data_IF_108935400076
#
_entry.id   IF_108935400076
#
_cell.length_a   1.000
_cell.length_b   1.000
_cell.length_c   1.000
_cell.angle_alpha   90.00
_cell.angle_beta   90.00
_cell.angle_gamma   90.00
#
_symmetry.space_group_name_H-M   'P 1'
#
loop_
_entity.id
_entity.type
_entity.pdbx_description
1 polymer ?
#
# COMPACT_ATOMS: atom_id res chain seq x y z
N UNK A 1 -29.02 -11.68 73.95
CA UNK A 1 -29.90 -10.77 72.65
C UNK A 1 -28.53 -9.65 72.65
N UNK A 2 -28.14 -9.97 71.25
CA UNK A 2 -26.59 -8.58 70.50
C UNK A 2 -26.16 -9.35 69.15
N UNK A 3 -25.99 -8.02 68.66
CA UNK A 3 -25.45 -8.21 67.30
C UNK A 3 -25.25 -6.36 67.37
N UNK A 4 -23.45 -6.35 67.59
CA UNK A 4 -23.00 -4.84 67.20
C UNK A 4 -22.63 -4.95 66.12
N UNK A 5 -22.93 -3.73 64.93
CA UNK A 5 -22.69 -3.41 63.76
C UNK A 5 -21.19 -3.05 63.95
N UNK A 6 -20.40 -3.74 63.07
CA UNK A 6 -18.66 -3.72 62.75
C UNK A 6 -19.03 -2.32 61.10
N UNK A 7 -18.61 -1.29 62.13
CA UNK A 7 -18.52 -0.35 60.91
C UNK A 7 -16.98 -0.11 60.18
N UNK A 8 -17.11 -0.53 59.06
CA UNK A 8 -15.44 -0.07 58.20
C UNK A 8 -14.71 0.97 58.65
N UNK A 9 -13.99 0.56 59.19
CA UNK A 9 -13.11 2.21 59.60
C UNK A 9 -12.30 2.30 57.97
N UNK A 10 -11.86 3.61 57.81
CA UNK A 10 -11.33 4.20 56.63
C UNK A 10 -10.19 5.18 56.96
N UNK A 11 -9.13 4.29 56.89
CA UNK A 11 -7.80 5.07 56.92
C UNK A 11 -7.60 5.99 55.95
N UNK A 12 -7.21 7.10 57.37
CA UNK A 12 -6.53 8.19 56.62
C UNK A 12 -5.39 8.74 56.78
N UNK A 13 -4.47 9.58 56.40
CA UNK A 13 -3.21 10.09 56.29
C UNK A 13 -3.00 11.39 57.58
N UNK A 14 -1.57 11.64 57.92
CA UNK A 14 -1.49 12.23 58.79
C UNK A 14 -2.26 13.95 58.51
N UNK A 15 -2.36 14.25 57.17
CA UNK A 15 -2.98 15.17 56.44
C UNK A 15 -5.15 14.63 56.70
N UNK A 16 -5.67 13.79 56.87
CA UNK A 16 -7.11 13.71 56.67
C UNK A 16 -7.53 13.19 55.42
N UNK A 17 -6.05 12.50 54.32
CA UNK A 17 -6.68 12.43 53.05
C UNK A 17 -6.54 10.94 53.05
N UNK A 18 -8.10 10.42 52.47
CA UNK A 18 -7.74 8.60 52.51
C UNK A 18 -6.38 8.07 52.13
N UNK A 19 -6.02 7.14 52.86
CA UNK A 19 -5.05 6.67 52.25
C UNK A 19 -5.16 5.65 51.18
N UNK A 20 -4.24 5.53 50.03
CA UNK A 20 -4.54 4.92 48.62
C UNK A 20 -3.57 3.52 49.29
N UNK A 21 -4.82 2.77 49.39
CA UNK A 21 -4.10 1.25 49.97
C UNK A 21 -3.23 0.36 48.54
N UNK A 22 -1.92 0.46 49.02
CA UNK A 22 -1.25 -0.39 47.74
C UNK A 22 -2.03 -2.05 47.69
N UNK A 23 -2.52 -2.19 46.31
CA UNK A 23 -3.12 -3.98 46.34
C UNK A 23 -1.58 -4.16 46.45
N UNK A 24 -2.07 -5.35 47.59
CA UNK A 24 -1.12 -6.34 48.05
C UNK A 24 -0.95 -6.87 46.89
N UNK A 25 0.97 -7.25 46.54
CA UNK A 25 1.08 -8.09 45.44
C UNK A 25 0.20 -9.58 45.73
N UNK A 26 -0.23 -9.77 44.65
CA UNK A 26 -1.90 -10.79 44.54
C UNK A 26 -1.41 -11.43 43.29
N UNK A 27 -1.94 -12.39 42.91
CA UNK A 27 -2.13 -13.57 41.77
C UNK A 27 -2.79 -12.53 40.65
N UNK A 28 -3.63 -11.77 41.02
CA UNK A 28 -4.95 -10.83 40.02
C UNK A 28 -3.51 -9.84 39.45
N UNK A 29 -2.47 -9.36 40.71
CA UNK A 29 -1.94 -8.21 40.05
C UNK A 29 -0.58 -8.62 38.95
N UNK A 30 -0.20 -9.72 39.49
CA UNK A 30 1.08 -10.90 38.17
C UNK A 30 0.24 -10.96 37.30
N UNK A 31 -1.14 -11.08 37.28
CA UNK A 31 -2.03 -11.44 35.60
C UNK A 31 -2.00 -10.52 34.93
N UNK A 32 -2.78 -9.16 36.08
CA UNK A 32 -2.66 -8.04 34.90
C UNK A 32 -1.34 -6.97 34.61
N UNK A 33 -0.25 -7.85 35.46
CA UNK A 33 0.91 -7.24 35.05
C UNK A 33 1.22 -8.05 33.60
N UNK A 34 1.28 -8.90 33.33
CA UNK A 34 1.78 -10.28 31.91
C UNK A 34 0.75 -9.50 31.25
N UNK A 35 -0.51 -9.45 31.32
CA UNK A 35 -1.34 -9.29 30.41
C UNK A 35 -1.32 -7.37 29.78
N UNK A 36 -1.13 -6.87 30.48
CA UNK A 36 -0.39 -5.33 30.04
C UNK A 36 0.69 -5.51 29.24
N UNK A 37 1.84 -6.58 29.71
CA UNK A 37 3.11 -6.90 29.17
C UNK A 37 2.75 -6.98 28.05
N UNK A 38 1.78 -8.52 27.40
CA UNK A 38 1.61 -8.76 26.25
C UNK A 38 0.94 -7.74 25.60
N UNK A 39 -0.11 -7.09 26.03
CA UNK A 39 -0.61 -6.06 25.17
C UNK A 39 0.23 -4.98 24.53
N UNK A 40 1.33 -4.53 25.47
CA UNK A 40 2.13 -3.43 24.99
C UNK A 40 3.11 -4.32 23.83
N UNK A 41 3.71 -5.49 23.89
CA UNK A 41 4.86 -6.24 22.98
C UNK A 41 3.81 -5.95 21.85
N UNK A 42 2.54 -6.57 21.59
CA UNK A 42 1.56 -6.59 20.71
C UNK A 42 1.23 -5.26 20.16
N UNK A 43 1.20 -4.24 20.88
CA UNK A 43 0.77 -2.74 20.02
C UNK A 43 2.35 -2.12 19.82
N UNK A 44 3.32 -2.33 20.50
CA UNK A 44 4.83 -2.15 19.69
C UNK A 44 4.71 -2.88 18.44
N UNK A 45 4.60 -4.10 18.14
CA UNK A 45 4.54 -4.39 16.63
C UNK A 45 3.53 -4.09 15.89
N UNK A 46 2.11 -3.99 16.23
CA UNK A 46 1.55 -2.87 15.58
C UNK A 46 2.10 -1.65 14.89
N UNK A 47 2.64 -1.06 16.27
CA UNK A 47 3.37 0.65 15.71
C UNK A 47 4.44 0.00 14.82
N UNK A 48 4.86 -0.45 14.86
CA UNK A 48 6.48 -0.81 13.82
C UNK A 48 5.60 -1.03 12.30
N UNK A 49 4.80 -1.59 12.22
CA UNK A 49 4.28 -2.10 10.99
C UNK A 49 3.74 -0.88 10.43
N UNK A 50 3.04 0.25 11.71
CA UNK A 50 2.18 1.49 11.00
C UNK A 50 3.05 2.57 10.57
N UNK A 51 4.15 2.28 10.98
CA UNK A 51 5.61 3.27 10.38
C UNK A 51 5.80 2.34 9.20
N UNK A 52 6.31 1.20 9.30
CA UNK A 52 6.73 0.71 7.70
C UNK A 52 5.44 0.89 6.84
N UNK A 53 4.32 0.98 6.73
CA UNK A 53 3.10 0.77 5.85
C UNK A 53 3.43 2.64 5.51
N UNK A 54 3.67 3.86 6.36
CA UNK A 54 3.83 5.25 6.28
C UNK A 54 4.73 5.21 5.43
N UNK A 55 6.19 4.75 5.32
CA UNK A 55 7.14 4.73 4.40
C UNK A 55 7.11 4.35 3.44
N UNK A 56 6.29 3.06 3.04
CA UNK A 56 6.18 2.63 1.72
C UNK A 56 5.21 3.07 1.13
N UNK A 57 3.90 3.89 1.59
CA UNK A 57 3.03 4.89 0.89
C UNK A 57 4.22 6.38 0.14
N UNK A 58 4.86 6.91 1.56
CA UNK A 58 5.79 7.86 0.81
C UNK A 58 6.84 7.46 -0.46
N UNK A 59 7.50 6.15 -0.47
CA UNK A 59 8.26 5.63 -0.89
C UNK A 59 7.53 5.63 -2.62
N UNK A 60 6.23 4.88 -2.75
CA UNK A 60 5.44 4.71 -3.81
C UNK A 60 4.81 5.46 -4.48
N UNK A 61 4.42 6.63 -3.77
CA UNK A 61 3.73 8.01 -4.15
C UNK A 61 4.96 8.50 -5.21
N UNK A 62 6.48 8.63 -4.18
CA UNK A 62 7.90 9.16 -5.20
C UNK A 62 7.67 8.35 -6.35
N UNK A 63 7.82 7.63 -6.20
CA UNK A 63 8.29 5.92 -7.41
C UNK A 63 7.25 6.52 -8.59
N UNK A 64 5.70 6.68 -8.28
CA UNK A 64 4.97 6.72 -9.07
C UNK A 64 5.09 8.45 -10.00
N UNK A 65 5.18 9.29 -8.97
CA UNK A 65 5.36 10.64 -9.40
C UNK A 65 6.85 10.77 -10.73
N UNK A 66 8.01 10.03 -10.38
CA UNK A 66 9.03 9.96 -10.90
C UNK A 66 8.69 9.22 -11.97
N UNK A 67 8.13 8.16 -12.04
CA UNK A 67 7.34 7.49 -13.23
C UNK A 67 6.65 8.40 -14.24
N UNK A 68 5.59 8.71 -13.82
CA UNK A 68 4.63 9.84 -14.39
C UNK A 68 5.54 11.01 -15.01
N UNK A 69 6.32 11.69 -14.89
CA UNK A 69 7.49 12.69 -14.64
C UNK A 69 8.67 12.04 -16.09
N UNK A 70 8.67 11.03 -16.04
CA UNK A 70 9.66 9.80 -16.77
C UNK A 70 9.06 10.26 -17.86
N UNK A 71 7.58 8.86 -17.94
CA UNK A 71 6.69 9.25 -18.93
C UNK A 71 6.60 10.44 -19.66
N UNK A 72 6.61 11.78 -18.97
CA UNK A 72 6.14 12.90 -19.99
C UNK A 72 7.38 13.37 -20.24
N UNK A 73 8.41 13.23 -20.02
CA UNK A 73 9.92 13.90 -20.13
C UNK A 73 11.17 13.57 -20.36
N UNK A 74 10.85 11.79 -20.83
CA UNK A 74 11.90 10.67 -20.45
C UNK A 74 12.99 10.64 -19.45
N UNK A 75 12.83 11.34 -18.28
CA UNK A 75 13.62 11.64 -17.18
C UNK A 75 13.15 11.54 -15.98
N UNK A 76 13.11 10.83 -14.89
CA UNK A 76 12.35 11.23 -13.74
C UNK A 76 12.73 12.33 -13.10
N UNK A 77 13.74 13.14 -13.31
CA UNK A 77 14.35 14.55 -12.51
C UNK A 77 13.93 15.73 -13.05
N UNK A 78 13.45 15.53 -14.30
CA UNK A 78 12.79 16.37 -15.70
C UNK A 78 11.40 16.56 -15.25
N UNK A 79 11.27 17.87 -14.67
CA UNK A 79 9.68 18.58 -14.10
C UNK A 79 9.40 18.59 -15.70
N UNK A 80 10.42 19.53 -16.41
CA UNK A 80 10.00 20.41 -17.92
C UNK A 80 10.35 19.03 -19.07
N UNK A 81 9.94 19.06 -19.97
CA UNK A 81 11.44 18.46 -21.40
C UNK A 81 12.27 19.32 -21.44
N UNK A 82 13.51 19.74 -21.57
CA UNK A 82 14.84 20.59 -22.07
C UNK A 82 15.23 19.89 -23.78
N UNK A 83 16.04 21.01 -24.28
CA UNK A 83 16.79 20.22 -25.70
C UNK A 83 17.05 18.96 -25.66
N UNK A 84 17.49 18.37 -24.49
CA UNK A 84 18.24 16.56 -24.35
C UNK A 84 16.73 15.83 -24.55
N UNK A 85 15.46 16.50 -24.58
CA UNK A 85 14.56 15.35 -24.21
C UNK A 85 14.49 15.10 -25.91
N UNK A 86 15.05 16.00 -27.19
CA UNK A 86 14.88 16.24 -28.27
C UNK A 86 15.88 15.72 -29.40
N UNK A 87 15.68 15.33 -30.59
CA UNK A 87 16.84 15.63 -31.83
C UNK A 87 16.02 15.94 -33.27
N UNK A 88 16.76 15.70 -33.91
CA UNK A 88 15.96 15.80 -35.60
C UNK A 88 15.18 14.95 -35.56
N UNK A 89 14.08 15.47 -36.62
CA UNK A 89 12.46 14.92 -36.96
C UNK A 89 12.79 13.14 -36.59
N UNK A 90 13.48 12.92 -37.54
CA UNK A 90 14.00 11.74 -38.06
C UNK A 90 14.10 10.79 -36.60
N UNK A 91 14.87 11.31 -36.11
CA UNK A 91 15.80 10.35 -34.99
C UNK A 91 14.75 10.11 -33.55
N UNK A 92 14.25 11.68 -33.12
CA UNK A 92 12.99 11.20 -32.47
C UNK A 92 11.42 11.08 -32.42
N UNK A 93 11.15 10.93 -34.26
CA UNK A 93 10.20 10.37 -34.36
C UNK A 93 10.11 8.92 -34.85
N UNK A 94 11.20 8.16 -35.31
CA UNK A 94 11.59 6.64 -35.69
C UNK A 94 12.78 5.92 -35.16
N UNK A 95 13.64 6.91 -34.73
CA UNK A 95 14.66 6.33 -33.80
C UNK A 95 14.48 5.47 -32.61
N UNK A 96 15.42 4.40 -32.74
CA UNK A 96 15.53 3.72 -31.13
C UNK A 96 16.29 4.30 -30.17
N UNK A 97 17.41 4.91 -30.32
CA UNK A 97 18.51 5.69 -29.44
C UNK A 97 17.79 6.86 -28.85
N UNK A 98 18.09 7.02 -27.95
CA UNK A 98 17.59 8.51 -26.95
C UNK A 98 18.04 9.62 -27.56
N UNK A 99 16.95 10.57 -27.67
CA UNK A 99 15.58 10.39 -27.82
C UNK A 99 15.24 9.96 -28.65
N UNK A 100 14.64 9.03 -29.01
CA UNK A 100 13.94 8.45 -30.41
C UNK A 100 12.34 8.09 -29.64
N UNK A 101 11.74 7.34 -30.80
CA UNK A 101 10.45 7.19 -31.00
C UNK A 101 10.18 6.36 -29.29
N UNK A 102 9.16 6.58 -28.84
CA UNK A 102 8.23 6.64 -27.62
C UNK A 102 9.29 7.14 -26.56
N UNK A 103 10.65 7.35 -26.33
CA UNK A 103 11.26 8.25 -25.46
C UNK A 103 10.42 8.78 -24.06
N UNK A 104 9.59 9.37 -24.86
CA UNK A 104 8.28 10.26 -23.68
C UNK A 104 7.20 10.36 -24.66
N UNK A 105 5.97 11.17 -23.68
CA UNK A 105 5.00 12.04 -24.31
C UNK A 105 5.55 12.50 -25.20
N UNK A 106 6.00 13.97 -24.68
CA UNK A 106 6.83 15.43 -24.84
C UNK A 106 7.33 14.99 -27.16
N UNK A 107 8.26 13.94 -26.49
CA UNK A 107 8.65 13.90 -28.13
C UNK A 107 7.55 13.43 -29.17
N UNK A 108 7.27 12.41 -28.52
CA UNK A 108 6.15 11.83 -29.34
C UNK A 108 4.99 12.65 -29.89
N UNK A 109 4.35 13.38 -28.95
CA UNK A 109 3.33 14.37 -29.13
C UNK A 109 3.99 15.57 -30.10
N UNK A 110 5.12 16.32 -30.04
CA UNK A 110 5.66 16.93 -31.15
C UNK A 110 6.04 16.18 -32.36
N UNK A 111 6.49 15.33 -32.75
CA UNK A 111 6.05 14.10 -33.54
C UNK A 111 4.40 14.38 -34.65
N UNK A 112 3.49 14.03 -33.78
CA UNK A 112 2.45 13.85 -34.36
C UNK A 112 1.94 15.42 -34.40
N UNK A 113 1.96 15.93 -33.48
CA UNK A 113 1.68 17.64 -33.65
C UNK A 113 2.47 18.67 -34.94
N UNK A 114 3.80 18.44 -35.63
CA UNK A 114 4.57 18.77 -36.15
C UNK A 114 4.10 18.37 -37.89
N UNK A 115 4.00 19.29 -38.84
CA UNK A 115 4.45 19.30 -40.04
C UNK A 115 4.69 19.98 -41.09
N UNK A 116 5.20 19.61 -42.50
CA UNK A 116 5.39 20.86 -43.04
C UNK A 116 4.62 21.97 -43.53
N UNK A 117 5.38 23.10 -44.15
CA UNK A 117 4.59 24.41 -44.47
C UNK A 117 2.87 24.16 -44.56
N UNK A 118 1.93 24.61 -44.07
CA UNK A 118 0.37 24.33 -44.35
C UNK A 118 -0.29 23.70 -43.68
N UNK A 119 0.47 22.83 -43.25
CA UNK A 119 -0.05 20.93 -42.79
C UNK A 119 -0.04 21.32 -41.44
N UNK A 120 1.40 21.87 -40.44
CA UNK A 120 1.22 21.58 -38.96
C UNK A 120 0.42 22.63 -38.19
N UNK A 121 0.27 23.49 -38.56
CA UNK A 121 -0.71 24.63 -37.89
C UNK A 121 -2.03 24.07 -37.53
N UNK A 122 -2.31 23.81 -35.93
CA UNK A 122 -3.80 23.35 -35.92
C UNK A 122 -4.38 21.66 -36.06
N UNK A 123 -2.66 21.36 -36.44
CA UNK A 123 -3.04 19.83 -36.65
C UNK A 123 -3.61 18.89 -35.66
N UNK A 124 -2.90 19.14 -33.92
CA UNK A 124 -3.45 18.52 -33.15
C UNK A 124 -4.91 19.18 -32.56
N UNK A 125 -5.00 20.19 -33.02
CA UNK A 125 -6.66 21.18 -32.69
C UNK A 125 -6.27 22.65 -32.83
N UNK A 126 -7.20 23.67 -32.20
CA UNK A 126 -7.45 25.01 -32.66
C UNK A 126 -5.90 25.88 -31.82
N UNK A 127 -4.98 26.25 -32.14
CA UNK A 127 -3.90 26.65 -31.54
C UNK A 127 -2.59 25.80 -30.97
N UNK A 128 -3.24 24.12 -31.60
CA UNK A 128 -2.04 23.29 -30.92
C UNK A 128 -1.45 22.62 -32.64
N UNK A 129 0.11 23.06 -32.30
CA UNK A 129 0.57 22.45 -33.79
C UNK A 129 1.64 23.46 -33.79
N UNK A 130 2.72 22.78 -34.66
CA UNK A 130 3.70 24.26 -35.61
C UNK A 130 4.10 23.25 -36.85
N UNK A 131 4.43 23.96 -37.69
CA UNK A 131 5.49 24.17 -38.54
C UNK A 131 7.03 24.25 -38.71
N UNK A 132 7.18 24.82 -37.39
CA UNK A 132 8.63 25.28 -37.32
C UNK A 132 9.91 23.61 -37.31
N UNK A 133 9.20 22.52 -37.04
CA UNK A 133 9.69 21.07 -36.35
C UNK A 133 9.05 20.15 -37.87
N UNK A 134 9.40 20.28 -38.66
CA UNK A 134 8.84 19.68 -39.57
C UNK A 134 10.03 19.05 -40.57
N UNK A 135 11.45 19.63 -40.95
CA UNK A 135 11.85 19.11 -41.87
C UNK A 135 12.66 18.01 -40.73
N UNK A 136 12.87 16.82 -41.81
CA UNK A 136 13.45 15.36 -41.40
C UNK A 136 14.75 15.66 -40.75
N UNK A 137 15.87 16.22 -41.41
CA UNK A 137 17.43 15.99 -40.54
C UNK A 137 17.82 17.64 -40.04
N UNK A 138 17.26 18.45 -40.44
CA UNK A 138 17.51 20.38 -40.37
C UNK A 138 16.91 20.71 -38.75
N UNK A 139 15.58 19.90 -38.93
CA UNK A 139 14.97 20.43 -37.89
C UNK A 139 15.63 20.27 -36.32
N UNK A 140 15.58 21.15 -35.23
CA UNK A 140 16.90 21.05 -34.09
C UNK A 140 15.47 20.60 -32.72
N UNK A 141 16.47 20.26 -31.94
CA UNK A 141 15.75 20.04 -30.56
C UNK A 141 15.31 21.56 -29.95
N UNK A 142 15.81 22.51 -30.16
CA UNK A 142 15.45 23.72 -30.10
C UNK A 142 13.88 23.98 -30.65
N UNK A 143 13.34 23.42 -32.05
CA UNK A 143 12.47 23.90 -32.37
C UNK A 143 11.63 22.76 -32.06
N UNK A 144 11.98 21.71 -31.93
CA UNK A 144 11.02 20.55 -30.86
C UNK A 144 10.40 21.42 -29.70
N UNK A 145 11.32 21.60 -28.99
CA UNK A 145 11.17 22.44 -27.61
C UNK A 145 9.88 23.67 -27.57
N UNK A 146 10.51 24.47 -28.69
CA UNK A 146 9.50 25.45 -28.47
C UNK A 146 7.78 24.77 -29.16
N UNK A 147 7.98 24.07 -30.18
CA UNK A 147 6.93 23.00 -30.56
C UNK A 147 6.09 22.77 -29.26
N UNK A 148 6.42 22.15 -28.83
CA UNK A 148 5.93 21.43 -27.15
C UNK A 148 5.08 21.75 -26.48
N UNK A 149 6.12 23.35 -26.16
CA UNK A 149 5.76 24.38 -25.38
C UNK A 149 4.67 25.37 -26.09
N UNK A 150 4.40 25.10 -26.82
CA UNK A 150 3.21 25.65 -27.88
C UNK A 150 2.03 24.77 -27.56
N UNK A 151 2.23 23.33 -27.58
CA UNK A 151 1.28 22.24 -27.73
C UNK A 151 0.76 22.11 -26.27
N UNK A 152 1.47 22.28 -25.49
CA UNK A 152 1.14 22.10 -23.68
C UNK A 152 0.58 23.23 -23.35
N UNK A 153 0.82 24.33 -24.01
CA UNK A 153 -0.05 25.55 -23.57
C UNK A 153 -1.20 25.10 -24.35
N UNK A 154 -1.86 24.93 -25.31
CA UNK A 154 -3.05 25.03 -25.78
C UNK A 154 -3.74 23.61 -24.87
N UNK A 155 -3.00 22.23 -24.82
CA UNK A 155 -3.56 21.38 -24.26
C UNK A 155 -3.76 21.67 -22.61
N UNK A 156 -3.48 23.04 -21.99
CA UNK A 156 -3.97 23.32 -20.76
C UNK A 156 -5.12 23.85 -21.02
N UNK A 157 -5.42 24.95 -21.95
CA UNK A 157 -6.54 25.86 -22.04
C UNK A 157 -7.84 24.28 -21.94
N UNK A 158 -7.66 23.02 -22.68
CA UNK A 158 -8.71 22.02 -22.66
C UNK A 158 -8.61 21.49 -21.95
N UNK A 159 -7.99 21.45 -20.56
CA UNK A 159 -8.42 20.50 -19.39
C UNK A 159 -8.89 20.94 -18.65
N UNK A 160 -9.48 22.10 -18.88
CA UNK A 160 -10.33 22.72 -17.80
C UNK A 160 -11.66 22.06 -17.63
N UNK A 161 -11.84 21.21 -18.87
CA UNK A 161 -13.37 20.42 -18.09
C UNK A 161 -13.65 19.37 -18.02
N UNK A 162 -12.59 18.30 -17.56
CA UNK A 162 -12.11 17.02 -17.35
C UNK A 162 -11.59 16.55 -15.73
N UNK A 163 -11.82 16.36 -15.02
CA UNK A 163 -11.47 15.99 -13.81
C UNK A 163 -11.16 14.37 -14.00
N UNK A 164 -9.80 14.53 -14.39
CA UNK A 164 -9.15 13.65 -15.20
C UNK A 164 -8.50 12.72 -13.80
N UNK A 165 -9.52 11.39 -13.33
CA UNK A 165 -9.06 10.34 -11.94
C UNK A 165 -7.93 9.80 -12.56
N UNK A 166 -6.63 9.32 -11.61
CA UNK A 166 -6.16 8.49 -11.77
C UNK A 166 -6.48 6.93 -12.39
N UNK A 167 -7.75 7.27 -11.72
CA UNK A 167 -8.26 5.46 -11.93
C UNK A 167 -8.28 5.39 -13.59
N UNK A 168 -8.52 6.62 -14.25
CA UNK A 168 -8.76 6.44 -16.00
C UNK A 168 -7.65 5.99 -16.92
N UNK A 169 -6.47 6.12 -15.98
CA UNK A 169 -4.92 5.93 -16.75
C UNK A 169 -4.53 4.78 -17.36
N UNK A 170 -5.59 3.39 -16.89
CA UNK A 170 -5.13 2.10 -17.38
C UNK A 170 -6.50 2.30 -18.57
N UNK A 171 -7.01 2.83 -18.61
CA UNK A 171 -7.99 2.45 -20.09
C UNK A 171 -7.28 3.73 -20.98
N UNK A 172 -7.03 4.47 -20.46
CA UNK A 172 -6.18 5.74 -21.56
C UNK A 172 -4.91 4.82 -22.17
N UNK A 173 -4.36 4.39 -21.21
CA UNK A 173 -3.36 3.88 -21.96
C UNK A 173 -3.66 2.78 -22.92
N UNK A 174 -4.70 1.97 -22.64
CA UNK A 174 -5.18 0.98 -23.42
C UNK A 174 -5.40 1.09 -24.54
N UNK A 175 -6.47 2.19 -24.66
CA UNK A 175 -6.92 2.97 -25.96
C UNK A 175 -5.84 3.74 -26.73
N UNK A 176 -4.54 4.32 -26.50
CA UNK A 176 -3.37 4.35 -27.17
C UNK A 176 -2.65 3.30 -27.80
N UNK A 177 -2.54 2.40 -26.69
CA UNK A 177 -2.19 1.06 -27.10
C UNK A 177 -2.67 0.40 -28.52
N UNK A 178 -3.67 0.36 -27.81
CA UNK A 178 -4.82 0.06 -29.11
C UNK A 178 -4.61 0.34 -30.26
N UNK A 179 -4.51 1.61 -30.42
CA UNK A 179 -4.19 2.58 -31.83
C UNK A 179 -3.17 2.33 -32.35
N UNK A 180 -1.71 1.98 -31.41
CA UNK A 180 -0.87 1.62 -32.00
C UNK A 180 -0.51 0.62 -32.36
N UNK A 181 -1.24 -0.94 -32.26
CA UNK A 181 -1.31 -2.23 -32.53
C UNK A 181 -2.49 -2.48 -33.37
N UNK A 182 -3.43 -1.06 -33.87
CA UNK A 182 -4.53 -1.91 -34.79
C UNK A 182 -3.61 -2.39 -36.05
N UNK A 183 -4.11 -3.02 -36.50
CA UNK A 183 -3.40 -3.73 -37.59
C UNK A 183 -4.69 -4.17 -38.44
N UNK A 184 -5.75 -3.33 -38.85
CA UNK A 184 -7.10 -3.85 -39.70
C UNK A 184 -6.46 -4.16 -41.26
N UNK A 185 -7.30 -5.22 -41.04
CA UNK A 185 -6.58 -6.05 -42.53
C UNK A 185 -6.12 -5.14 -44.05
N UNK A 186 -7.00 -3.78 -43.64
CA UNK A 186 -6.86 -3.36 -44.77
C UNK A 186 -5.95 -2.48 -44.96
N UNK A 187 -4.93 -2.15 -43.69
CA UNK A 187 -4.10 -0.86 -43.37
C UNK A 187 -2.71 -1.23 -42.24
N UNK A 188 -1.82 -2.45 -42.97
CA UNK A 188 -0.79 -3.19 -42.58
C UNK A 188 0.16 -2.18 -41.90
N UNK A 189 0.19 -1.32 -43.03
CA UNK A 189 1.43 -0.30 -42.49
C UNK A 189 1.17 1.13 -41.95
N UNK A 190 0.16 0.43 -41.13
CA UNK A 190 -0.06 1.55 -39.76
C UNK A 190 0.18 0.96 -38.60
N UNK A 191 0.28 -0.55 -38.48
CA UNK A 191 0.62 -1.31 -37.29
C UNK A 191 1.81 -0.35 -36.68
N UNK A 192 2.55 0.04 -35.44
CA UNK A 192 3.34 0.28 -34.72
C UNK A 192 3.33 1.85 -34.98
N UNK A 193 2.67 2.48 -35.71
CA UNK A 193 2.78 4.00 -35.99
C UNK A 193 1.27 4.66 -35.27
N UNK A 194 1.37 6.09 -34.60
CA UNK A 194 0.53 6.93 -34.46
C UNK A 194 0.99 7.86 -34.48
N UNK A 195 -0.76 8.41 -35.19
CA UNK A 195 -0.29 10.05 -35.87
C UNK A 195 -1.73 9.87 -37.21
N UNK A 196 -1.20 10.79 -37.74
CA UNK A 196 -2.61 10.61 -39.29
C UNK A 196 -2.47 9.98 -40.51
N UNK A 197 -3.60 9.26 -40.71
CA UNK A 197 -3.30 9.54 -42.11
C UNK A 197 -2.71 7.74 -42.34
N UNK A 198 -2.25 7.30 -43.39
CA UNK A 198 -1.68 6.42 -43.93
C UNK A 198 0.15 6.98 -44.18
N UNK A 199 1.26 6.66 -43.52
CA UNK A 199 2.24 7.75 -43.64
C UNK A 199 3.30 6.41 -44.18
N UNK A 200 3.68 7.04 -45.21
CA UNK A 200 5.00 5.97 -46.06
C UNK A 200 6.21 5.84 -44.54
N UNK A 201 5.96 7.12 -43.96
CA UNK A 201 7.72 7.89 -43.06
C UNK A 201 6.57 8.76 -42.27
N UNK A 202 7.33 9.08 -40.83
CA UNK A 202 6.88 10.19 -40.12
C UNK A 202 8.20 11.30 -40.12
N UNK A 203 8.41 11.79 -41.05
CA UNK A 203 9.59 12.79 -41.34
C UNK A 203 9.10 13.97 -41.61
N UNK A 204 7.33 14.36 -41.35
CA UNK A 204 6.49 15.72 -41.14
C UNK A 204 6.55 16.39 -42.46
N UNK A 205 6.85 16.07 -43.69
CA UNK A 205 6.95 17.11 -44.70
C UNK A 205 5.01 17.24 -45.20
N UNK A 206 4.61 16.20 -44.65
CA UNK A 206 2.90 17.06 -44.53
C UNK A 206 2.20 16.45 -43.45
N UNK A 207 0.69 16.05 -43.63
CA UNK A 207 -0.01 15.80 -42.64
C UNK A 207 0.16 14.59 -42.04
N UNK A 208 0.02 13.68 -43.15
CA UNK A 208 0.10 12.53 -42.76
C UNK A 208 0.92 11.77 -42.38
N UNK A 209 1.95 12.21 -42.51
CA UNK A 209 3.85 12.06 -41.80
C UNK A 209 3.79 12.73 -40.70
N UNK A 210 2.61 13.17 -40.34
CA UNK A 210 3.11 13.55 -38.93
C UNK A 210 2.52 12.52 -37.68
N UNK A 211 3.22 11.71 -37.69
CA UNK A 211 2.94 10.42 -36.47
C UNK A 211 4.32 9.70 -36.04
N UNK A 212 4.58 9.47 -35.24
CA UNK A 212 5.24 8.42 -34.60
C UNK A 212 5.48 7.05 -35.37
N UNK A 213 6.92 6.66 -35.28
CA UNK A 213 6.67 5.08 -35.50
C UNK A 213 8.00 4.20 -34.92
N UNK A 214 7.18 3.52 -33.78
CA UNK A 214 7.67 2.85 -33.13
C UNK A 214 7.93 1.26 -33.43
N UNK A 215 8.15 1.09 -35.08
CA UNK A 215 8.96 -0.56 -35.61
C UNK A 215 10.15 -0.58 -35.15
N UNK A 216 11.13 0.05 -34.89
CA UNK A 216 12.64 0.10 -34.34
C UNK A 216 12.63 -0.06 -32.92
N UNK A 217 11.33 0.47 -32.00
CA UNK A 217 11.12 0.35 -30.61
C UNK A 217 10.83 -1.11 -29.62
N UNK A 218 9.39 -1.19 -30.62
CA UNK A 218 8.34 -2.58 -30.53
C UNK A 218 8.89 -4.05 -30.65
N UNK A 219 10.00 -3.97 -31.48
CA UNK A 219 10.12 -5.39 -31.96
C UNK A 219 9.27 -5.99 -32.05
N UNK A 220 9.62 -7.66 -31.47
CA UNK A 220 8.73 -8.79 -31.19
C UNK A 220 8.16 -8.97 -30.02
N UNK A 221 8.90 -7.78 -28.94
CA UNK A 221 8.47 -8.12 -27.84
C UNK A 221 7.47 -7.05 -26.93
N UNK A 222 6.24 -6.05 -27.89
CA UNK A 222 5.04 -5.88 -28.05
C UNK A 222 5.06 -4.37 -27.42
N UNK A 223 4.03 -3.85 -27.07
CA UNK A 223 4.21 -1.90 -26.73
C UNK A 223 4.68 -1.77 -25.23
N UNK A 224 5.08 -2.82 -24.47
CA UNK A 224 5.53 -2.57 -23.45
C UNK A 224 7.23 -2.15 -22.86
N UNK A 225 7.69 -2.13 -24.50
CA UNK A 225 8.73 -1.43 -24.51
C UNK A 225 8.91 0.11 -24.94
N UNK A 226 7.88 0.65 -25.42
CA UNK A 226 7.94 1.99 -25.81
C UNK A 226 7.87 2.30 -24.18
N UNK A 227 9.08 3.15 -23.93
CA UNK A 227 9.68 3.88 -22.63
C UNK A 227 8.54 4.10 -22.27
N UNK A 228 7.88 5.34 -22.77
CA UNK A 228 6.50 5.75 -21.67
C UNK A 228 5.75 5.54 -21.54
N UNK A 229 5.42 4.42 -22.29
CA UNK A 229 4.49 2.93 -21.74
C UNK A 229 4.60 2.44 -20.91
N UNK A 230 6.06 1.98 -20.85
CA UNK A 230 6.57 1.12 -19.24
C UNK A 230 6.36 2.17 -18.69
N UNK A 231 6.90 3.53 -18.30
CA UNK A 231 6.86 4.61 -16.88
C UNK A 231 5.40 4.82 -16.57
N UNK A 232 4.71 4.71 -17.40
CA UNK A 232 3.11 5.37 -17.22
C UNK A 232 2.26 4.04 -16.70
N UNK A 233 2.73 2.19 -17.15
CA UNK A 233 2.56 1.52 -16.41
C UNK A 233 3.34 1.18 -14.49
N UNK A 234 4.25 1.70 -14.61
CA UNK A 234 5.66 1.39 -13.40
C UNK A 234 4.62 2.42 -12.35
N UNK A 235 3.80 4.04 -12.90
CA UNK A 235 3.00 4.83 -11.84
C UNK A 235 1.88 3.88 -11.46
N UNK A 236 1.15 3.08 -12.53
CA UNK A 236 0.09 2.62 -12.29
C UNK A 236 0.24 1.35 -10.80
N UNK A 237 1.02 0.83 -10.59
CA UNK A 237 1.76 -0.21 -10.21
C UNK A 237 2.05 0.14 -8.68
N UNK A 238 2.75 1.52 -8.86
CA UNK A 238 3.01 1.51 -7.64
C UNK A 238 1.81 2.69 -6.51
N UNK A 239 1.18 3.40 -7.99
CA UNK A 239 0.01 4.37 -7.25
C UNK A 239 -1.00 2.41 -6.66
N UNK A 240 -1.07 1.74 -7.27
CA UNK A 240 -2.07 0.64 -6.70
C UNK A 240 -1.14 -0.21 -5.84
N UNK A 241 -0.33 -0.01 -5.49
CA UNK A 241 0.31 -0.71 -4.26
C UNK A 241 0.35 0.55 -2.94
N UNK A 242 0.57 1.67 -3.53
CA UNK A 242 0.21 3.12 -1.90
C UNK A 242 -1.43 2.84 -1.88
N UNK A 243 -2.17 2.57 -2.53
CA UNK A 243 -3.72 2.29 -2.17
C UNK A 243 -3.89 1.24 -1.28
N UNK A 244 -3.01 0.10 -1.52
CA UNK A 244 -2.97 -1.04 -0.75
C UNK A 244 -2.67 -1.13 0.69
N UNK A 245 -1.37 -0.32 0.92
CA UNK A 245 -0.31 0.21 2.22
C UNK A 245 -1.36 1.07 3.11
N UNK A 246 -2.01 2.16 2.19
CA UNK A 246 -3.01 3.07 3.17
C UNK A 246 -4.59 2.35 3.60
N UNK A 247 -5.00 0.99 2.74
CA UNK A 247 -5.71 0.04 3.67
C UNK A 247 -5.21 -0.70 4.77
N UNK A 248 -3.79 -1.15 4.45
CA UNK A 248 -3.19 -2.02 6.01
C UNK A 248 -3.09 -0.81 6.76
N UNK A 249 -2.63 0.52 6.17
CA UNK A 249 -2.64 1.32 7.65
C UNK A 249 -4.06 1.69 8.47
N UNK A 250 -5.13 1.84 7.39
CA UNK A 250 -6.09 1.89 8.50
C UNK A 250 -6.54 0.75 9.16
N UNK A 251 -6.19 -0.44 8.51
CA UNK A 251 -6.49 -1.58 9.54
C UNK A 251 -5.46 -1.71 11.07
N UNK A 252 -4.13 -1.36 10.57
CA UNK A 252 -3.47 -1.04 11.52
C UNK A 252 -3.78 -0.26 12.65
N UNK A 253 -4.11 1.06 12.28
CA UNK A 253 -5.02 1.92 13.02
C UNK A 253 -6.17 1.67 14.21
N UNK A 254 -7.23 0.44 13.19
CA UNK A 254 -8.01 -0.06 14.06
C UNK A 254 -7.70 -1.12 15.06
N UNK A 255 -6.84 -1.68 15.05
CA UNK A 255 -5.92 -2.98 15.71
C UNK A 255 -5.30 -2.18 17.33
N UNK A 256 -4.89 -0.62 16.76
CA UNK A 256 -3.87 0.01 18.18
C UNK A 256 -5.22 0.48 18.97
N UNK A 257 -6.82 1.06 18.27
CA UNK A 257 -8.00 1.12 19.02
C UNK A 257 -8.06 -0.20 20.00
N UNK A 258 -8.17 -1.00 19.11
CA UNK A 258 -8.53 -2.48 20.07
C UNK A 258 -7.62 -2.93 21.26
N UNK A 259 -6.63 -2.92 20.98
CA UNK A 259 -5.01 -2.96 21.64
C UNK A 259 -5.67 -1.75 23.31
N UNK A 260 -5.56 -0.49 22.71
CA UNK A 260 -5.72 0.36 23.52
C UNK A 260 -7.07 0.23 24.47
N UNK A 261 -8.29 -0.21 24.18
CA UNK A 261 -9.31 -0.86 25.22
C UNK A 261 -9.00 -1.97 26.01
N UNK A 262 -8.29 -3.00 25.60
CA UNK A 262 -7.77 -4.00 25.83
C UNK A 262 -6.77 -3.50 27.14
N UNK A 263 -6.00 -2.87 27.20
CA UNK A 263 -5.19 -2.03 28.22
C UNK A 263 -6.19 -1.67 29.28
N UNK A 264 -7.07 -0.96 28.90
CA UNK A 264 -7.84 -0.58 30.06
C UNK A 264 -8.66 -1.40 30.62
N UNK A 265 -9.21 -2.40 30.01
CA UNK A 265 -9.99 -3.44 30.37
C UNK A 265 -8.99 -4.26 31.57
N UNK A 266 -7.69 -4.45 31.17
CA UNK A 266 -7.15 -5.15 31.82
C UNK A 266 -6.61 -4.36 33.39
N UNK A 267 -6.20 -3.25 33.22
CA UNK A 267 -6.16 -2.57 34.60
C UNK A 267 -7.27 -1.85 35.13
N UNK A 268 -8.31 -2.41 34.41
CA UNK A 268 -9.81 -1.80 35.72
C UNK A 268 -10.02 -3.37 36.09
N UNK A 269 -9.62 -4.41 36.29
CA UNK A 269 -9.43 -5.67 37.19
C UNK A 269 -8.89 -5.24 37.86
N UNK A 270 -7.53 -4.42 38.35
CA UNK A 270 -6.77 -4.29 39.78
C UNK A 270 -7.78 -3.13 40.56
N UNK A 271 -9.24 -2.72 40.48
CA UNK A 271 -10.04 -1.46 40.59
C UNK A 271 -11.16 -2.32 40.92
N UNK A 272 -11.26 -3.83 41.05
CA UNK A 272 -12.17 -5.08 41.48
C UNK A 272 -11.83 -5.00 43.08
N UNK A 273 -12.85 -5.03 43.76
CA UNK A 273 -13.13 -5.27 45.20
C UNK A 273 -12.84 -6.24 45.23
N UNK A 274 -11.48 -6.98 45.69
CA UNK A 274 -10.77 -8.10 46.44
C UNK A 274 -11.90 -8.60 47.45
N UNK A 275 -13.18 -9.69 46.70
CA UNK A 275 -13.74 -10.00 47.74
C UNK A 275 -13.34 -10.85 48.61
N UNK A 276 -13.68 -11.21 50.28
CA UNK A 276 -13.16 -11.84 50.73
C UNK A 276 -13.90 -13.20 50.85
N UNK A 277 -12.63 -14.71 50.44
CA UNK A 277 -13.12 -15.47 50.53
C UNK A 277 -13.76 -15.87 51.63
N UNK A 278 -15.04 -16.76 51.47
CA UNK A 278 -15.86 -17.87 51.45
C UNK A 278 -16.70 -18.36 51.11
N UNK A 279 -16.71 -19.24 50.78
CA UNK A 279 -17.66 -20.57 50.01
C UNK A 279 -18.77 -19.94 49.23
N UNK A 280 -18.52 -20.21 47.65
CA UNK A 280 -19.35 -21.54 46.94
C UNK A 280 -18.87 -21.15 44.99
N UNK A 281 -18.25 -22.48 44.59
CA UNK A 281 -17.95 -22.06 43.70
C UNK A 281 -19.26 -22.64 42.63
N UNK A 282 -19.96 -21.62 42.18
CA UNK A 282 -21.10 -21.49 41.02
C UNK A 282 -21.07 -20.61 40.10
N UNK A 283 -21.18 -20.79 39.25
CA UNK A 283 -21.19 -19.40 38.13
C UNK A 283 -20.52 -17.84 38.32
N UNK A 284 -19.23 -17.79 37.33
CA UNK A 284 -19.23 -17.48 35.93
C UNK A 284 -18.32 -17.70 35.36
N UNK A 285 -18.46 -18.81 34.25
CA UNK A 285 -16.87 -18.22 33.25
C UNK A 285 -17.86 -18.36 31.72
N UNK A 286 -18.45 -17.36 31.04
CA UNK A 286 -18.59 -17.41 29.63
C UNK A 286 -17.49 -16.41 28.63
N UNK A 287 -16.69 -17.02 28.74
CA UNK A 287 -16.21 -17.11 27.17
C UNK A 287 -14.54 -17.94 27.32
N UNK A 288 -14.54 -19.07 26.62
CA UNK A 288 -13.79 -19.61 26.14
C UNK A 288 -13.00 -20.89 27.03
N UNK A 289 -13.14 -21.58 27.19
CA UNK A 289 -12.23 -23.05 27.83
C UNK A 289 -13.23 -24.30 27.38
N UNK A 290 -13.63 -24.36 26.15
CA UNK A 290 -13.56 -26.12 25.90
C UNK A 290 -12.71 -27.07 25.65
N UNK A 291 -12.33 -27.45 26.85
CA UNK A 291 -11.42 -28.37 26.93
C UNK A 291 -12.17 -29.41 28.18
N UNK A 292 -13.26 -30.29 28.20
CA UNK A 292 -13.46 -30.64 29.65
C UNK A 292 -12.88 -32.14 29.67
N UNK A 293 -12.31 -32.50 30.36
CA UNK A 293 -11.67 -33.63 30.51
C UNK A 293 -12.74 -34.49 31.12
N UNK A 294 -12.85 -35.35 29.65
CA UNK A 294 -13.91 -36.63 29.90
C UNK A 294 -13.44 -37.39 31.03
N UNK A 295 -14.15 -38.10 31.70
CA UNK A 295 -13.59 -39.20 32.82
C UNK A 295 -13.16 -41.21 32.53
N UNK A 296 -12.43 -41.37 32.73
CA UNK A 296 -11.94 -42.49 32.52
C UNK A 296 -12.63 -44.01 32.53
N UNK A 297 -13.98 -43.73 33.28
CA UNK A 297 -14.44 -44.76 33.54
C UNK A 297 -15.88 -44.78 33.11
N UNK A 298 -16.40 -45.79 32.49
CA UNK A 298 -17.87 -46.17 32.03
C UNK A 298 -19.25 -45.38 33.32
N UNK A 299 -18.96 -45.87 34.65
CA UNK A 299 -20.01 -44.90 35.24
C UNK A 299 -20.47 -43.73 35.20
N UNK A 300 -19.11 -42.52 34.93
CA UNK A 300 -18.87 -41.03 35.42
C UNK A 300 -19.09 -40.64 33.49
N UNK A 301 -19.35 -41.30 32.60
CA UNK A 301 -19.02 -40.18 31.28
C UNK A 301 -20.09 -39.63 31.50
N UNK A 302 -20.17 -38.21 31.29
CA UNK A 302 -21.22 -37.09 31.70
C UNK A 302 -21.85 -37.06 30.13
N UNK A 303 -22.90 -36.44 29.99
CA UNK A 303 -23.46 -36.54 28.98
C UNK A 303 -23.17 -35.34 27.27
N UNK A 304 -21.94 -34.42 27.77
CA UNK A 304 -21.31 -34.01 26.99
C UNK A 304 -19.96 -35.05 26.30
N UNK A 305 -19.39 -36.51 26.59
CA UNK A 305 -19.04 -37.19 26.38
C UNK A 305 -19.61 -38.42 26.00
N UNK A 306 -18.88 -39.45 25.00
CA UNK A 306 -19.54 -40.44 24.22
C UNK A 306 -18.65 -41.81 24.99
N UNK A 307 -19.08 -42.56 25.29
CA UNK A 307 -18.56 -43.79 25.52
C UNK A 307 -18.17 -44.38 24.24
N UNK A 308 -17.22 -44.92 23.57
CA UNK A 308 -16.79 -45.92 22.54
C UNK A 308 -16.23 -47.02 22.75
N UNK A 309 -16.59 -48.17 22.78
CA UNK A 309 -16.32 -49.55 23.28
C UNK A 309 -17.30 -50.34 23.85
N UNK A 310 -17.10 -51.41 23.26
CA UNK A 310 -17.70 -52.87 23.94
C UNK A 310 -17.17 -53.14 25.62
N UNK A 311 -18.40 -52.60 26.18
CA UNK A 311 -18.38 -52.83 28.19
C UNK A 311 -16.75 -52.59 28.49
N UNK A 312 -16.23 -53.07 29.87
CA UNK A 312 -15.39 -51.98 30.86
C UNK A 312 -13.87 -52.11 29.57
N UNK A 313 -13.91 -52.10 28.33
CA UNK A 313 -12.81 -51.54 27.73
C UNK A 313 -12.99 -50.68 26.83
N UNK A 314 -13.91 -49.64 26.94
CA UNK A 314 -14.26 -48.27 25.90
C UNK A 314 -13.57 -47.17 26.74
N UNK A 315 -13.66 -46.14 25.77
CA UNK A 315 -12.82 -44.96 26.28
C UNK A 315 -14.36 -43.57 25.80
N UNK A 316 -14.19 -42.94 27.40
CA UNK A 316 -15.33 -41.56 26.92
C UNK A 316 -14.29 -40.42 26.31
N UNK A 317 -15.17 -39.96 25.08
CA UNK A 317 -14.52 -39.32 24.28
C UNK A 317 -15.44 -38.01 24.18
N UNK A 318 -14.99 -36.70 24.06
CA UNK A 318 -15.76 -35.62 23.72
C UNK A 318 -16.40 -35.97 22.49
N UNK A 319 -17.72 -35.61 22.86
CA UNK A 319 -18.63 -35.32 20.89
C UNK A 319 -18.56 -34.17 20.02
N UNK A 320 -17.50 -34.66 18.91
CA UNK A 320 -17.28 -33.86 18.09
C UNK A 320 -16.24 -32.79 18.50
N UNK A 321 -15.24 -32.47 17.43
CA UNK A 321 -14.70 -33.02 16.38
C UNK A 321 -13.39 -33.05 15.99
N UNK A 322 -12.83 -33.47 15.00
CA UNK A 322 -11.21 -33.70 14.60
C UNK A 322 -10.78 -32.47 13.82
N UNK A 323 -9.40 -32.38 13.76
CA UNK A 323 -8.47 -33.36 13.53
C UNK A 323 -7.33 -31.94 13.64
N UNK A 324 -6.20 -32.02 13.79
CA UNK A 324 -5.19 -33.12 13.54
C UNK A 324 -3.46 -32.50 14.22
N UNK A 325 -2.33 -33.80 14.61
CA UNK A 325 -1.03 -33.47 14.87
C UNK A 325 -0.34 -32.18 14.43
N UNK A 326 0.40 -31.74 15.25
CA UNK A 326 1.99 -32.16 14.73
C UNK A 326 2.84 -32.26 16.05
N UNK A 327 3.32 -32.65 16.56
CA UNK A 327 4.65 -33.58 17.44
C UNK A 327 5.64 -32.09 17.75
N UNK A 328 5.69 -32.18 18.80
CA UNK A 328 6.85 -31.68 20.21
C UNK A 328 7.92 -32.43 19.41
N UNK A 329 9.06 -31.97 19.16
CA UNK A 329 10.67 -32.24 20.05
C UNK A 329 11.22 -31.05 20.53
N UNK A 330 11.36 -31.86 22.37
CA UNK A 330 12.33 -30.65 23.04
C UNK A 330 13.86 -30.33 23.47
N UNK A 331 13.96 -29.56 23.43
CA UNK A 331 15.58 -29.44 24.37
C UNK A 331 14.86 -28.44 25.58
N UNK A 332 16.14 -29.02 26.69
CA UNK A 332 15.87 -27.41 27.45
C UNK A 332 17.47 -27.76 28.24
N UNK A 333 18.00 -27.33 29.18
CA UNK A 333 18.40 -25.98 29.43
C UNK A 333 20.07 -24.84 28.95
N UNK A 334 19.89 -24.01 28.93
CA UNK A 334 21.27 -23.41 29.13
C UNK A 334 20.84 -21.82 30.19
N UNK A 335 21.63 -21.92 31.38
CA UNK A 335 21.35 -20.50 32.06
C UNK A 335 22.07 -19.45 31.39
N UNK A 336 21.40 -18.32 31.78
CA UNK A 336 22.30 -17.47 31.92
C UNK A 336 22.25 -16.39 30.62
N UNK A 337 21.76 -14.84 30.91
CA UNK A 337 22.83 -13.32 30.98
C UNK A 337 21.17 -12.33 31.21
N UNK A 338 21.34 -11.23 32.19
CA UNK A 338 20.89 -10.37 32.94
C UNK A 338 20.73 -9.51 31.18
N UNK A 339 18.83 -8.76 32.70
CA UNK A 339 17.94 -7.67 31.66
C UNK A 339 18.75 -6.73 31.19
N UNK A 340 18.67 -6.13 30.14
CA UNK A 340 19.05 -4.63 29.51
C UNK A 340 18.05 -4.37 28.52
N UNK A 341 16.49 -4.29 29.19
CA UNK A 341 15.14 -4.18 28.25
C UNK A 341 14.92 -2.85 27.93
N UNK A 342 15.33 -1.82 29.03
CA UNK A 342 15.04 -0.59 29.03
C UNK A 342 15.58 0.18 27.88
N UNK A 343 16.67 0.19 27.18
CA UNK A 343 17.48 1.02 26.75
C UNK A 343 17.20 1.25 25.13
N UNK A 344 16.66 0.24 24.70
CA UNK A 344 15.96 1.02 23.01
C UNK A 344 14.55 1.60 22.96
N UNK A 345 14.32 1.91 24.58
CA UNK A 345 12.93 2.69 24.06
C UNK A 345 13.24 4.15 24.06
N UNK A 346 14.16 5.02 23.85
CA UNK A 346 13.93 6.36 23.62
C UNK A 346 13.72 6.68 22.55
N UNK A 347 13.87 5.59 20.94
CA UNK A 347 14.14 5.62 19.45
C UNK A 347 12.22 5.86 19.36
N UNK A 348 11.47 5.11 19.64
CA UNK A 348 9.94 5.23 19.46
C UNK A 348 9.42 6.22 20.25
N UNK A 349 9.38 6.96 21.31
CA UNK A 349 9.16 7.85 22.01
C UNK A 349 9.22 8.76 21.88
N UNK A 350 10.49 9.28 21.19
CA UNK A 350 11.18 10.45 20.21
C UNK A 350 10.41 10.92 19.04
N UNK A 351 10.06 9.58 18.19
CA UNK A 351 9.11 9.50 16.83
C UNK A 351 8.26 9.90 16.81
N UNK A 352 7.32 9.43 18.31
CA UNK A 352 6.30 9.71 17.81
C UNK A 352 6.11 11.35 18.71
N UNK A 353 6.81 11.73 19.68
CA UNK A 353 6.73 13.07 20.12
C UNK A 353 7.24 14.23 18.56
N UNK A 354 7.50 14.30 18.14
CA UNK A 354 7.92 15.00 16.82
C UNK A 354 6.74 15.08 16.37
N UNK A 355 5.67 14.16 15.71
CA UNK A 355 4.75 14.38 14.59
C UNK A 355 3.77 15.18 15.62
N UNK A 356 4.09 15.12 16.87
CA UNK A 356 2.49 15.97 17.66
C UNK A 356 2.40 17.18 16.83
N UNK A 357 4.00 17.87 16.67
CA UNK A 357 3.74 19.07 16.49
C UNK A 357 4.72 19.92 15.04
N UNK A 358 3.83 18.86 14.00
CA UNK A 358 4.31 19.04 12.74
C UNK A 358 2.42 18.91 12.07
#
# INVERSE_FOLDING_TARGET
VGRKESRDEKSTDEHGRNKFVPVKDSELKAFVHKRLEEIYNATTATAGALLTAKENIKKETKAARDALVAARTGSAGRQQPTQDSFATRNKTCTGNSQPGAGSSLAADIACICNAGSGHGTNICGAGAGSSTWADQSTATATQALESWANIYAACKKQSSAHTHKLAHLPSQIHAVVKIILTNEQTHANLKLKLGNGQPANCYGAGSSAACVDYTAVVGSDGPDKIPWIKNLNTAISSLATAVRQRSRLDSLRGQLQTQTQLAWQAAALLKLPSSPTAANPKQVSTLAQSKAACAEKKTNCNNECEWKGTDDKGVCKSKGGEGETNKRTGEKPKEGTTTTGCAKHRTVKAAWEKEKNS
#
